data_IF_551865171786
#
_entry.id   IF_551865171786
#
_cell.length_a   1.000
_cell.length_b   1.000
_cell.length_c   1.000
_cell.angle_alpha   90.00
_cell.angle_beta   90.00
_cell.angle_gamma   90.00
#
_symmetry.space_group_name_H-M   'P 1'
#
loop_
_entity.id
_entity.type
_entity.pdbx_description
1 polymer ?
#
# COMPACT_ATOMS: atom_id res chain seq x y z
N UNK A 1 -12.38 12.96 21.38
CA UNK A 1 -11.77 12.64 20.27
C UNK A 1 -11.66 11.01 19.65
N UNK A 2 -11.66 11.47 18.92
CA UNK A 2 -11.10 9.76 18.03
C UNK A 2 -10.04 9.30 18.19
N UNK A 3 -9.49 9.20 19.51
CA UNK A 3 -7.70 8.70 19.62
C UNK A 3 -8.02 7.24 18.64
N UNK A 4 -7.01 6.70 17.88
CA UNK A 4 -7.04 5.08 17.20
C UNK A 4 -7.77 5.47 15.87
N UNK A 5 -8.20 6.47 16.06
CA UNK A 5 -8.89 6.86 14.41
C UNK A 5 -7.74 7.07 13.49
N UNK A 6 -7.25 5.82 12.56
CA UNK A 6 -6.58 6.02 11.46
C UNK A 6 -7.37 6.22 9.74
N UNK A 7 -6.62 7.36 9.12
CA UNK A 7 -7.21 7.22 7.56
C UNK A 7 -6.79 6.19 6.70
N UNK A 8 -7.21 5.89 5.96
CA UNK A 8 -6.58 4.85 4.78
C UNK A 8 -5.89 6.12 3.77
N UNK A 9 -4.54 5.39 3.09
CA UNK A 9 -3.98 6.02 2.54
C UNK A 9 -4.84 6.63 1.04
N UNK A 10 -4.37 7.97 0.32
CA UNK A 10 -5.03 8.25 -0.49
C UNK A 10 -3.97 8.21 -1.31
N UNK A 11 -4.53 8.77 -3.12
CA UNK A 11 -4.04 8.46 -4.18
C UNK A 11 -3.02 7.29 -4.65
N UNK A 12 -3.26 6.27 -4.36
CA UNK A 12 -2.50 5.41 -4.50
C UNK A 12 -2.79 4.59 -6.15
N UNK A 13 -1.65 4.94 -6.59
CA UNK A 13 -1.48 4.32 -8.31
C UNK A 13 -0.42 3.89 -8.10
N UNK A 14 -0.71 3.22 -9.43
CA UNK A 14 1.10 2.12 -9.89
C UNK A 14 1.13 2.32 -11.41
N UNK A 15 2.68 2.54 -11.67
CA UNK A 15 2.73 2.96 -12.96
C UNK A 15 3.40 2.05 -13.31
N UNK A 16 3.60 1.08 -14.95
CA UNK A 16 4.16 0.21 -14.87
C UNK A 16 5.51 0.92 -15.49
N UNK A 17 6.84 -0.22 -15.69
CA UNK A 17 8.10 0.67 -16.26
C UNK A 17 8.91 -0.99 -16.26
N UNK A 18 8.75 -1.42 -17.69
CA UNK A 18 9.71 -2.15 -18.11
C UNK A 18 8.91 -3.64 -17.27
N UNK A 19 9.70 -4.59 -16.85
CA UNK A 19 9.01 -5.60 -15.89
C UNK A 19 8.83 -5.43 -14.63
N UNK A 20 8.56 -4.24 -14.03
CA UNK A 20 8.02 -3.58 -12.81
C UNK A 20 6.89 -2.50 -12.80
N UNK A 21 6.26 -2.57 -11.73
CA UNK A 21 4.91 -1.55 -11.49
C UNK A 21 5.48 -0.96 -10.23
N UNK A 22 5.61 0.40 -10.30
CA UNK A 22 5.61 1.17 -9.43
C UNK A 22 4.51 1.55 -8.32
N UNK A 23 4.33 1.24 -6.94
CA UNK A 23 2.68 2.07 -6.78
C UNK A 23 3.46 3.20 -5.72
N UNK A 24 2.66 4.50 -5.72
CA UNK A 24 3.06 5.59 -5.05
C UNK A 24 1.64 5.55 -4.19
N UNK A 25 1.32 6.21 -2.98
CA UNK A 25 0.20 6.99 -2.24
C UNK A 25 0.67 7.84 -1.40
N UNK A 26 -0.39 8.87 -1.01
CA UNK A 26 -0.08 9.60 -0.05
C UNK A 26 -0.56 9.40 1.71
N UNK A 27 0.20 10.00 2.38
CA UNK A 27 -0.81 9.68 3.49
C UNK A 27 -1.65 11.27 3.98
N UNK A 28 -2.84 11.10 4.16
CA UNK A 28 -3.46 11.91 4.39
C UNK A 28 -3.02 13.03 5.84
N UNK A 29 -2.40 12.21 6.51
CA UNK A 29 -2.78 12.94 7.74
C UNK A 29 -1.08 12.12 8.68
N UNK A 30 -0.31 12.91 8.15
CA UNK A 30 1.71 12.47 8.42
C UNK A 30 1.69 12.23 10.15
N UNK A 31 1.61 11.51 10.68
CA UNK A 31 2.40 11.23 11.95
C UNK A 31 3.87 10.55 12.10
N UNK A 32 4.82 11.53 13.38
CA UNK A 32 6.03 10.73 13.21
C UNK A 32 5.94 9.27 13.72
N UNK A 33 6.61 8.19 13.07
CA UNK A 33 6.63 7.00 13.17
C UNK A 33 5.84 6.15 12.47
N UNK A 34 5.35 6.84 11.78
CA UNK A 34 3.96 6.18 10.49
C UNK A 34 4.99 5.29 9.63
N UNK A 35 4.39 4.02 9.22
CA UNK A 35 4.80 3.15 8.30
C UNK A 35 2.94 2.85 7.87
N UNK A 36 3.40 1.66 6.86
CA UNK A 36 2.76 1.03 5.39
C UNK A 36 2.80 -0.13 5.63
N UNK A 37 1.61 -1.44 6.03
CA UNK A 37 1.87 -3.00 5.40
C UNK A 37 0.90 -2.74 3.92
N UNK A 38 1.57 -3.42 3.31
CA UNK A 38 1.58 -3.50 1.62
C UNK A 38 1.53 -5.16 1.62
N UNK A 39 1.08 -5.39 0.38
CA UNK A 39 0.90 -6.80 0.01
C UNK A 39 0.83 -6.65 -1.47
N UNK A 40 1.14 -7.84 -2.75
CA UNK A 40 0.69 -8.05 -3.82
C UNK A 40 -0.75 -9.23 -3.79
N UNK A 41 -1.41 -8.20 -4.40
CA UNK A 41 -2.81 -9.08 -4.38
C UNK A 41 -2.85 -10.42 -5.87
N UNK A 42 -2.81 -11.73 -6.01
CA UNK A 42 -2.82 -12.43 -6.89
C UNK A 42 -3.73 -13.47 -6.92
N UNK A 43 -4.22 -14.45 -8.04
CA UNK A 43 -4.85 -15.41 -8.07
C UNK A 43 -4.98 -16.45 -6.98
N UNK A 44 -3.62 -16.75 -6.77
CA UNK A 44 -3.48 -18.01 -5.56
C UNK A 44 -3.65 -17.25 -3.96
N UNK A 45 -3.96 -15.65 -4.07
CA UNK A 45 -4.00 -15.10 -2.62
C UNK A 45 -3.03 -14.08 -2.42
N UNK A 46 -3.53 -13.31 -1.25
CA UNK A 46 -2.32 -12.42 -0.75
C UNK A 46 -1.48 -12.96 -0.29
N UNK A 47 0.17 -12.50 -0.35
CA UNK A 47 1.30 -12.72 0.42
C UNK A 47 0.94 -12.04 1.42
N UNK A 48 2.31 -12.44 2.40
CA UNK A 48 2.06 -11.83 3.55
C UNK A 48 2.44 -10.45 4.10
N UNK A 49 2.05 -9.68 4.82
CA UNK A 49 2.09 -8.19 4.71
C UNK A 49 3.42 -7.78 4.74
N UNK A 50 4.55 -6.71 4.15
CA UNK A 50 5.55 -6.57 4.04
C UNK A 50 5.40 -4.97 4.80
N UNK A 51 6.75 -4.36 5.55
CA UNK A 51 6.38 -2.98 5.95
C UNK A 51 7.66 -1.99 5.58
N UNK A 52 6.82 -0.94 5.09
CA UNK A 52 7.84 0.15 4.22
C UNK A 52 7.41 1.27 5.19
N UNK A 53 8.63 2.02 5.04
CA UNK A 53 8.26 3.37 5.94
C UNK A 53 8.41 4.95 4.15
N UNK A 54 8.54 4.22 3.11
CA UNK A 54 8.28 5.24 2.11
C UNK A 54 6.90 5.18 1.58
N UNK A 55 6.35 6.31 0.74
CA UNK A 55 4.89 5.90 0.16
C UNK A 55 5.15 5.72 -1.08
N UNK A 56 6.04 4.35 -1.12
CA UNK A 56 6.47 4.13 -2.47
C UNK A 56 7.14 2.11 -2.46
N UNK A 57 6.11 1.76 -3.44
CA UNK A 57 6.75 0.46 -3.37
C UNK A 57 6.96 -0.47 -5.09
N UNK A 58 8.35 -1.21 -5.34
CA UNK A 58 8.37 -1.89 -6.64
C UNK A 58 7.98 -2.92 -6.73
N UNK A 59 6.86 -3.45 -7.37
CA UNK A 59 6.98 -4.73 -7.32
C UNK A 59 7.01 -5.34 -9.11
N UNK A 60 7.62 -7.10 -9.27
CA UNK A 60 7.21 -7.37 -10.61
C UNK A 60 6.10 -7.16 -10.72
N UNK A 61 5.66 -7.15 -12.35
CA UNK A 61 4.62 -7.36 -13.17
C UNK A 61 3.99 -8.43 -13.11
N UNK A 62 2.36 -8.11 -12.54
CA UNK A 62 1.84 -9.70 -12.79
C UNK A 62 1.84 -9.96 -14.09
N UNK A 63 1.58 -11.42 -14.21
CA UNK A 63 1.97 -12.17 -15.54
C UNK A 63 0.26 -11.55 -16.25
N UNK A 64 -0.66 -11.50 -15.68
CA UNK A 64 -2.03 -11.71 -15.70
C UNK A 64 -2.15 -10.19 -16.66
N UNK A 65 -1.46 -9.50 -16.76
CA UNK A 65 -1.10 -8.04 -17.19
C UNK A 65 -1.67 -6.72 -16.05
N UNK A 66 -2.01 -7.60 -15.50
CA UNK A 66 -3.14 -6.42 -14.32
C UNK A 66 -2.14 -6.50 -12.84
N UNK A 67 -1.55 -5.86 -11.95
CA UNK A 67 -0.79 -5.83 -11.13
C UNK A 67 -1.32 -5.11 -10.20
N UNK A 68 -1.81 -5.37 -8.77
CA UNK A 68 -2.68 -5.13 -7.81
C UNK A 68 -2.15 -5.05 -6.23
N UNK A 69 -1.36 -3.97 -5.85
CA UNK A 69 -1.31 -4.20 -4.01
C UNK A 69 -2.77 -3.61 -3.32
N UNK A 70 -2.52 -4.14 -1.74
CA UNK A 70 -3.64 -3.42 -0.89
C UNK A 70 -2.42 -2.86 -0.39
N UNK A 71 -2.66 -1.13 0.91
CA UNK A 71 -1.75 -0.63 1.46
C UNK A 71 -2.27 -0.17 2.78
N UNK A 72 -2.22 -0.22 3.56
CA UNK A 72 -2.29 -0.18 4.69
C UNK A 72 -1.65 0.65 5.91
N UNK A 73 -2.42 2.23 6.35
CA UNK A 73 -0.85 2.68 7.00
C UNK A 73 -1.71 2.15 8.80
N UNK A 74 -0.08 2.02 8.54
CA UNK A 74 0.14 2.01 10.88
C UNK A 74 0.68 2.96 11.46
N UNK A 75 0.29 3.28 12.28
CA UNK A 75 0.85 4.06 13.30
C UNK A 75 1.75 3.45 14.32
N UNK A 76 2.43 4.68 14.71
CA UNK A 76 3.77 4.06 16.23
C UNK A 76 3.15 3.91 16.83
N UNK A 77 1.99 3.52 17.03
CA UNK A 77 1.38 2.74 18.24
C UNK A 77 0.57 1.55 18.15
N UNK A 78 0.56 1.21 16.77
CA UNK A 78 0.20 -0.23 16.38
C UNK A 78 -1.46 -0.08 15.63
N UNK A 79 -1.91 1.64 15.41
CA UNK A 79 -3.57 1.89 14.84
C UNK A 79 -3.19 1.15 13.73
N UNK A 80 -4.17 1.17 13.24
CA UNK A 80 -4.49 0.87 11.56
C UNK A 80 -5.60 1.31 10.98
N UNK A 81 -5.46 2.08 9.89
CA UNK A 81 -6.68 2.27 8.71
C UNK A 81 -6.67 0.93 7.71
N UNK A 82 -7.98 1.26 7.19
CA UNK A 82 -8.63 0.35 6.37
C UNK A 82 -7.58 0.28 5.33
N UNK A 83 -7.30 -1.11 5.00
CA UNK A 83 -6.71 -1.32 3.75
C UNK A 83 -7.31 -0.71 1.99
N UNK A 84 -6.33 -0.09 1.59
CA UNK A 84 -6.83 0.68 0.34
C UNK A 84 -6.15 -0.95 -0.70
N UNK A 85 -7.11 -0.95 -1.91
CA UNK A 85 -6.70 -1.71 -2.97
C UNK A 85 -6.52 -0.79 -4.20
N UNK A 86 -5.19 -0.79 -4.82
CA UNK A 86 -4.37 -0.36 -6.05
C UNK A 86 -3.94 -1.04 -7.29
N UNK A 87 -4.60 -0.80 -8.49
CA UNK A 87 -3.94 -2.07 -9.77
C UNK A 87 -3.36 -0.90 -10.69
N UNK A 88 -2.97 -1.24 -11.78
CA UNK A 88 -2.46 -0.53 -12.98
C UNK A 88 -3.56 -0.54 -13.55
N UNK A 89 -3.93 -0.03 -14.54
CA UNK A 89 -5.44 -0.02 -15.91
C UNK A 89 -5.21 -1.20 -16.59
#
# INVERSE_FOLDING_TARGET
>A
PLAGFVPRVGDLAGTAAGADVTFTWTNPNPAEGDSYLWYPVTLDGAAAPQRVEDETVTVPADPSGRTCIEVQLVRANGGAGDAVRGCTP
#
